data_IF_055739646483
#
_entry.id   IF_055739646483
#
_cell.length_a   1.000
_cell.length_b   1.000
_cell.length_c   1.000
_cell.angle_alpha   90.00
_cell.angle_beta   90.00
_cell.angle_gamma   90.00
#
_symmetry.space_group_name_H-M   'P 1'
#
loop_
_entity.id
_entity.type
_entity.pdbx_description
1 polymer ?
#
# COMPACT_ATOMS: atom_id res chain seq x y z
N UNK A 1 -8.01 -1.80 -14.32
CA UNK A 1 -7.18 -1.34 -13.43
C UNK A 1 -8.19 -1.12 -11.53
N UNK A 2 -8.05 -1.49 -10.71
CA UNK A 2 -8.73 -1.16 -9.82
C UNK A 2 -7.92 0.09 -9.03
N UNK A 3 -8.81 1.48 -9.14
CA UNK A 3 -8.08 2.80 -8.48
C UNK A 3 -8.90 2.76 -6.65
N UNK A 4 -9.64 2.38 -6.17
CA UNK A 4 -10.23 2.51 -5.01
C UNK A 4 -11.33 0.96 -5.37
N UNK A 5 -11.24 0.61 -3.86
CA UNK A 5 -12.46 -0.34 -3.62
C UNK A 5 -13.33 0.49 -1.71
N UNK A 6 -14.65 0.12 -1.84
CA UNK A 6 -15.09 0.53 -0.97
C UNK A 6 -15.98 -0.36 -0.24
N UNK A 7 -15.35 -0.99 0.56
CA UNK A 7 -16.29 -2.19 1.65
C UNK A 7 -16.22 -2.03 2.80
N UNK A 8 -16.36 -3.33 3.52
CA UNK A 8 -17.13 -3.85 5.04
C UNK A 8 -15.63 -4.70 5.09
N UNK A 9 -14.54 -4.29 6.17
CA UNK A 9 -13.31 -5.14 6.31
C UNK A 9 -13.68 -6.47 6.84
N UNK A 10 -13.92 -7.76 6.23
CA UNK A 10 -13.99 -9.47 6.69
C UNK A 10 -12.82 -9.87 7.41
N UNK A 11 -11.69 -9.67 7.14
CA UNK A 11 -10.27 -9.50 8.15
C UNK A 11 -9.51 -8.75 7.74
N UNK A 12 -8.50 -8.35 8.74
CA UNK A 12 -8.10 -7.83 9.13
C UNK A 12 -6.20 -8.35 9.55
N UNK A 13 -4.91 -8.43 9.20
CA UNK A 13 -3.33 -8.80 9.86
C UNK A 13 -2.98 -7.63 9.81
N UNK A 14 -1.15 -7.84 10.34
CA UNK A 14 -0.55 -7.11 10.45
C UNK A 14 -0.41 -5.85 8.58
N UNK A 15 -0.36 -6.63 7.89
CA UNK A 15 -0.29 -5.85 6.64
C UNK A 15 -1.09 -6.31 5.47
N UNK A 16 -2.22 -6.49 5.80
CA UNK A 16 -2.98 -6.64 5.20
C UNK A 16 -4.36 -7.01 5.25
N UNK A 17 -5.26 -6.66 4.30
CA UNK A 17 -7.05 -5.83 4.24
C UNK A 17 -7.97 -7.21 3.72
N UNK A 18 -8.53 -8.06 4.10
CA UNK A 18 -9.78 -8.46 3.15
C UNK A 18 -11.22 -7.41 3.33
N UNK A 19 -11.40 -6.73 1.90
CA UNK A 19 -12.56 -6.04 2.32
C UNK A 19 -13.82 -7.14 0.94
N UNK A 20 -14.92 -6.51 1.55
CA UNK A 20 -16.18 -7.53 0.87
C UNK A 20 -16.73 -5.95 0.16
N UNK A 21 -16.48 -6.07 -1.37
CA UNK A 21 -17.19 -4.89 -1.95
C UNK A 21 -18.51 -6.30 -3.10
N UNK A 22 -19.54 -5.52 -2.86
CA UNK A 22 -20.26 -6.42 -3.68
C UNK A 22 -20.27 -8.08 -3.86
N UNK A 23 -20.61 -8.27 -2.73
CA UNK A 23 -20.21 -10.14 -2.44
C UNK A 23 -18.76 -10.22 -2.83
N UNK A 24 -17.56 -9.52 -3.17
CA UNK A 24 -16.46 -10.19 -3.86
C UNK A 24 -15.48 -9.96 -2.70
N UNK A 25 -14.66 -11.22 -2.03
CA UNK A 25 -14.13 -10.33 -1.15
C UNK A 25 -12.42 -10.11 -1.65
N UNK A 26 -11.65 -8.62 -1.99
CA UNK A 26 -10.71 -8.22 -1.74
C UNK A 26 -9.46 -8.29 -0.91
N UNK A 27 -8.19 -9.39 -1.05
CA UNK A 27 -7.27 -9.17 -0.82
C UNK A 27 -6.31 -8.34 -0.91
N UNK A 28 -6.15 -7.05 0.00
CA UNK A 28 -4.96 -5.97 -0.32
C UNK A 28 -3.59 -5.95 0.86
N UNK A 29 -2.68 -6.02 0.34
CA UNK A 29 -1.55 -5.53 0.79
C UNK A 29 -1.44 -4.64 1.37
N UNK A 30 -0.86 -4.05 2.28
CA UNK A 30 -0.73 -2.46 2.78
C UNK A 30 0.14 -2.44 3.65
N UNK A 31 0.91 -1.40 3.95
CA UNK A 31 1.80 -0.93 4.79
C UNK A 31 1.27 -1.22 6.45
N UNK A 32 2.09 -1.61 6.81
CA UNK A 32 1.79 -2.34 9.00
C UNK A 32 0.76 -1.00 9.63
N UNK A 33 1.34 0.66 9.03
CA UNK A 33 0.84 1.71 9.34
C UNK A 33 -0.95 1.75 8.64
N UNK A 34 -1.11 1.93 7.42
CA UNK A 34 -2.47 1.50 6.92
C UNK A 34 -2.98 0.84 7.82
N UNK A 35 -2.89 -0.54 7.85
CA UNK A 35 -3.55 -1.45 8.41
C UNK A 35 -3.83 -1.15 9.84
N UNK A 36 -2.58 -0.56 11.04
CA UNK A 36 -2.93 -0.42 11.74
C UNK A 36 -3.77 0.96 12.48
N UNK A 37 -4.00 1.98 11.39
CA UNK A 37 -4.84 2.76 10.78
C UNK A 37 -6.82 2.46 10.66
N UNK A 38 -7.05 1.47 9.81
CA UNK A 38 -8.03 1.46 9.61
C UNK A 38 -9.12 0.66 10.94
N UNK A 39 -10.14 0.91 10.12
CA UNK A 39 -11.60 0.92 11.57
C UNK A 39 -11.51 -0.72 11.81
N UNK A 40 -11.63 -1.06 12.33
CA UNK A 40 -12.23 -3.01 12.82
C UNK A 40 -12.84 -3.49 12.20
N UNK A 41 -12.75 -4.63 12.09
CA UNK A 41 -13.25 -5.74 10.84
C UNK A 41 -15.13 -5.66 11.24
N UNK A 42 -15.53 -6.04 10.06
CA UNK A 42 -17.29 -5.69 10.31
C UNK A 42 -17.63 -4.06 9.76
N UNK A 43 -16.65 -2.84 9.49
CA UNK A 43 -16.55 -1.51 9.13
C UNK A 43 -16.33 -1.27 8.15
N UNK A 44 -16.77 -0.57 7.43
CA UNK A 44 -16.85 -0.04 6.08
C UNK A 44 -15.58 0.60 5.97
N UNK A 45 -15.33 0.60 4.78
CA UNK A 45 -13.91 1.81 4.64
C UNK A 45 -13.49 1.51 3.18
N UNK A 46 -12.77 2.89 3.09
CA UNK A 46 -12.36 2.46 1.08
C UNK A 46 -10.77 2.89 1.22
N UNK A 47 -10.34 1.79 0.50
CA UNK A 47 -8.65 1.70 -0.03
C UNK A 47 -8.88 2.37 -1.10
N UNK A 48 -7.19 3.00 -1.06
CA UNK A 48 -7.10 3.36 -2.60
C UNK A 48 -5.84 2.36 -3.16
N UNK A 49 -6.02 1.55 -4.46
CA UNK A 49 -5.27 0.91 -4.78
C UNK A 49 -4.22 0.97 -5.77
N UNK A 50 -3.66 -0.03 -5.76
CA UNK A 50 -2.46 -0.52 -7.16
C UNK A 50 -2.38 -1.83 -7.45
N UNK A 51 -2.50 -2.49 -8.40
CA UNK A 51 -2.78 -3.68 -8.90
C UNK A 51 -1.57 -3.84 -9.64
N UNK A 52 -1.45 -4.84 -9.48
CA UNK A 52 0.19 -5.21 -9.94
C UNK A 52 -0.19 -7.00 -11.17
N UNK A 53 -0.19 -6.76 -11.95
CA UNK A 53 -0.15 -7.85 -13.23
C UNK A 53 1.21 -8.19 -13.39
N UNK A 54 1.67 -9.79 -13.31
CA UNK A 54 2.51 -9.85 -13.68
C UNK A 54 2.59 -11.16 -14.35
N UNK A 55 3.70 -11.92 -15.00
CA UNK A 55 3.43 -13.19 -15.26
C UNK A 55 2.51 -14.21 -14.64
N UNK A 56 2.93 -14.60 -13.67
CA UNK A 56 2.69 -15.35 -12.83
C UNK A 56 1.43 -15.06 -11.77
N UNK A 57 1.40 -13.79 -10.98
CA UNK A 57 0.99 -13.14 -10.09
C UNK A 57 -0.19 -12.15 -10.65
N UNK A 58 -1.28 -11.97 -9.92
CA UNK A 58 -1.81 -10.76 -10.04
C UNK A 58 -1.89 -10.04 -7.96
N UNK A 59 -1.29 -9.33 -7.89
CA UNK A 59 -1.70 -8.53 -6.63
C UNK A 59 -2.11 -6.94 -6.47
N UNK A 60 -3.14 -7.05 -4.98
CA UNK A 60 -3.32 -6.08 -5.09
C UNK A 60 -2.63 -5.20 -3.56
N UNK A 61 -2.09 -3.71 -4.09
CA UNK A 61 -1.90 -2.85 -2.79
C UNK A 61 -2.47 -1.74 -2.22
N UNK A 62 -2.78 -1.97 -1.03
CA UNK A 62 -3.94 -0.87 -0.41
C UNK A 62 -3.41 0.64 0.68
N UNK A 63 -3.85 1.21 0.35
CA UNK A 63 -3.89 2.64 0.84
C UNK A 63 -4.72 3.19 1.38
N UNK A 64 -4.33 4.08 2.87
CA UNK A 64 -5.36 5.01 3.49
C UNK A 64 -5.87 6.37 2.60
N UNK A 65 -4.92 6.91 2.05
CA UNK A 65 -5.19 7.92 1.36
C UNK A 65 -4.34 7.91 -0.22
N UNK A 66 -4.88 8.54 -0.94
CA UNK A 66 -4.01 8.93 -2.71
C UNK A 66 -3.22 9.22 -2.61
N UNK A 67 -2.38 10.36 -1.93
CA UNK A 67 -0.89 10.42 -1.50
C UNK A 67 -0.24 9.20 -1.34
N UNK A 68 -0.43 8.71 -0.59
CA UNK A 68 -0.22 7.07 -0.52
C UNK A 68 -0.13 6.24 -1.52
N UNK A 69 -1.17 6.18 -2.34
CA UNK A 69 -1.23 5.34 -3.47
C UNK A 69 -0.08 6.19 -4.62
N UNK A 70 -0.27 7.53 -4.72
CA UNK A 70 0.80 7.82 -5.87
C UNK A 70 1.98 7.82 -5.38
N UNK A 71 2.53 7.71 -4.24
CA UNK A 71 3.99 7.76 -3.53
C UNK A 71 4.91 6.32 -3.84
N UNK A 72 3.90 4.95 -3.75
CA UNK A 72 4.09 4.18 -3.57
C UNK A 72 4.44 3.70 -5.39
N UNK A 73 3.83 4.08 -6.31
CA UNK A 73 3.50 4.18 -8.03
C UNK A 73 5.35 4.43 -8.02
N UNK A 74 5.30 5.86 -7.37
CA UNK A 74 6.82 6.91 -7.36
C UNK A 74 8.03 5.77 -6.91
N UNK A 75 7.43 5.02 -5.74
CA UNK A 75 8.34 4.37 -4.89
C UNK A 75 9.12 2.56 -5.99
N UNK A 76 7.75 2.30 -6.73
CA UNK A 76 7.79 0.92 -7.24
C UNK A 76 8.67 1.18 -8.66
N UNK A 77 8.73 2.36 -9.08
CA UNK A 77 9.42 3.00 -10.61
C UNK A 77 10.78 3.17 -9.77
N UNK A 78 11.16 3.50 -8.82
CA UNK A 78 12.81 3.62 -8.58
C UNK A 78 12.88 1.94 -8.81
N UNK A 79 14.26 1.61 -9.78
CA UNK A 79 15.26 0.80 -9.71
C UNK A 79 15.72 0.04 -8.49
N UNK A 80 15.67 -1.15 -8.23
CA UNK A 80 15.68 -1.70 -7.34
C UNK A 80 14.52 -1.81 -5.99
N UNK A 81 14.04 -0.90 -6.32
CA UNK A 81 12.22 -0.92 -5.21
C UNK A 81 11.08 -1.51 -6.04
N UNK A 82 10.96 -2.81 -5.35
CA UNK A 82 9.78 -3.69 -5.35
C UNK A 82 8.76 -3.40 -4.54
N UNK A 83 7.48 -4.19 -4.56
CA UNK A 83 6.25 -3.47 -3.91
C UNK A 83 6.39 -3.56 -2.34
N UNK A 84 7.21 -5.13 -2.28
CA UNK A 84 7.74 -5.14 -0.79
C UNK A 84 8.21 -4.39 0.18
N UNK A 85 9.24 -3.45 -0.63
CA UNK A 85 10.09 -2.46 -0.13
C UNK A 85 9.28 -0.93 -0.26
N UNK A 86 8.48 -0.73 -0.84
CA UNK A 86 7.69 -0.09 -1.51
C UNK A 86 6.92 0.36 -0.06
N UNK A 87 6.38 -0.73 0.52
CA UNK A 87 4.70 -0.85 1.70
C UNK A 87 6.01 -0.90 2.53
N UNK A 88 7.13 -1.65 2.86
CA UNK A 88 8.30 -1.11 4.43
C UNK A 88 8.13 0.29 4.36
N UNK A 89 8.41 1.03 3.30
CA UNK A 89 9.08 2.63 3.13
C UNK A 89 7.29 3.33 3.80
N UNK A 90 6.32 3.04 3.00
CA UNK A 90 5.56 4.05 3.54
C UNK A 90 4.94 3.07 4.99
N UNK A 91 5.19 2.18 5.82
CA UNK A 91 5.11 1.48 7.02
C UNK A 91 5.73 2.54 7.92
N UNK A 92 7.00 3.30 8.12
CA UNK A 92 7.59 4.31 8.77
C UNK A 92 7.84 5.74 8.31
N UNK A 93 7.22 6.30 6.37
CA UNK A 93 7.89 7.75 6.13
C UNK A 93 6.65 8.09 5.96
N UNK A 94 6.25 9.06 5.61
CA UNK A 94 4.79 10.00 5.16
C UNK A 94 5.41 10.42 4.08
N UNK A 95 4.37 10.29 2.93
CA UNK A 95 4.49 10.43 1.58
C UNK A 95 5.27 11.87 1.29
N UNK A 96 4.99 12.93 1.99
CA UNK A 96 5.68 14.06 1.97
C UNK A 96 7.42 13.89 1.77
N UNK A 97 7.82 12.71 2.83
CA UNK A 97 9.40 12.52 3.22
C UNK A 97 9.73 12.33 2.00
N UNK A 98 8.93 10.78 1.57
CA UNK A 98 9.22 9.72 0.43
C UNK A 98 9.37 10.66 -0.81
N UNK A 99 8.55 11.66 -0.81
CA UNK A 99 8.78 12.55 -2.07
C UNK A 99 9.92 13.35 -2.44
N UNK A 100 10.13 14.22 -1.40
CA UNK A 100 11.85 14.62 -0.75
C UNK A 100 12.84 13.95 -1.26
N UNK A 101 13.00 12.96 -0.40
CA UNK A 101 13.94 11.66 -0.48
C UNK A 101 14.23 11.55 -1.87
N UNK A 102 13.20 11.20 -2.79
CA UNK A 102 13.10 10.91 -4.14
C UNK A 102 13.61 11.94 -5.48
N UNK A 103 13.34 13.49 -5.24
CA UNK A 103 13.41 14.19 -5.61
C UNK A 103 15.36 14.82 -5.43
N UNK A 104 15.53 13.84 -3.94
CA UNK A 104 16.81 14.76 -3.73
C UNK A 104 17.76 13.28 -4.33
N UNK A 105 16.98 12.46 -4.29
CA UNK A 105 18.18 11.08 -4.85
C UNK A 105 18.76 10.41 -3.76
N UNK A 106 18.14 10.30 -2.31
CA UNK A 106 18.47 9.90 -1.26
C UNK A 106 18.04 8.23 -1.16
N UNK A 107 18.77 7.63 -1.87
CA UNK A 107 18.91 6.27 -1.43
C UNK A 107 18.71 5.39 -0.06
N UNK A 108 19.48 6.72 0.62
CA UNK A 108 19.90 5.94 1.72
C UNK A 108 18.32 5.89 2.71
N UNK A 109 17.92 7.25 2.54
CA UNK A 109 16.03 6.82 3.20
C UNK A 109 15.76 5.63 2.96
N UNK A 110 15.74 5.03 2.18
CA UNK A 110 14.76 3.69 1.71
C UNK A 110 15.21 2.78 2.11
N UNK A 111 16.84 2.63 1.91
CA UNK A 111 18.00 1.25 2.90
C UNK A 111 17.27 1.10 4.35
N UNK A 112 17.22 2.40 5.15
CA UNK A 112 16.94 2.15 6.09
C UNK A 112 14.94 1.81 6.96
N UNK A 113 14.04 1.77 5.55
CA UNK A 113 13.09 1.21 5.74
C UNK A 113 12.96 -0.20 5.83
N UNK A 114 13.95 -0.87 4.45
CA UNK A 114 13.94 -2.01 4.25
C UNK A 114 14.82 -2.64 4.86
N UNK A 115 15.74 -2.50 6.06
CA UNK A 115 16.94 -3.28 6.72
C UNK A 115 16.22 -3.17 7.91
#
# INVERSE_FOLDING_TARGET
MIYCLTGKIVKKSLNAVVLSCGGVGYYAQCPASVAGALPGVGQETTLYTVMSVTENDVSLYGFATEEQQACFEMLTAVSGVGPKVGLAILSVMEPQRVALAISAGDHKAFKAASG
#
